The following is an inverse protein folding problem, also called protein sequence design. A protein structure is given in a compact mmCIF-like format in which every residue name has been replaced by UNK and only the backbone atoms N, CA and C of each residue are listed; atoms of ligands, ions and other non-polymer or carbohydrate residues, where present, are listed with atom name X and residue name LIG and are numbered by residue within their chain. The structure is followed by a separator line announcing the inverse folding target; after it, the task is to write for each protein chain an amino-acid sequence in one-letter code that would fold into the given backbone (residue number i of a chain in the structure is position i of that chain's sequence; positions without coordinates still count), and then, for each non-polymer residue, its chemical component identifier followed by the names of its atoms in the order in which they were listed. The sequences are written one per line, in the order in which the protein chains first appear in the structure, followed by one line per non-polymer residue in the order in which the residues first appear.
data_IF_991476310956
#
_entry.id   IF_991476310956
#
_cell.length_a   1.000
_cell.length_b   1.000
_cell.length_c   1.000
_cell.angle_alpha   90.00
_cell.angle_beta   90.00
_cell.angle_gamma   90.00
#
_symmetry.space_group_name_H-M   'P 1'
#
loop_
_entity.id
_entity.type
_entity.pdbx_description
1 polymer ?
#
# COMPACT_ATOMS: atom_id res chain seq x y z
N UNK A 1 -7.99 -7.71 29.86
CA UNK A 1 -8.46 -8.83 29.15
C UNK A 1 -9.81 -9.66 29.11
N UNK A 2 -10.86 -9.77 30.11
CA UNK A 2 -12.45 -10.06 30.53
C UNK A 2 -12.84 -9.00 29.67
N UNK A 3 -13.04 -7.66 29.68
CA UNK A 3 -13.86 -6.57 29.35
C UNK A 3 -13.45 -6.53 27.95
N UNK A 4 -12.58 -6.19 27.17
CA UNK A 4 -11.89 -6.94 25.72
C UNK A 4 -11.99 -7.99 24.76
N UNK A 5 -12.69 -8.82 25.47
CA UNK A 5 -13.22 -9.95 24.96
C UNK A 5 -14.54 -9.82 24.99
N UNK A 6 -15.50 -9.49 26.25
CA UNK A 6 -16.56 -9.22 26.32
C UNK A 6 -17.09 -8.06 24.77
N UNK A 7 -16.25 -7.01 24.80
CA UNK A 7 -16.79 -6.04 24.05
C UNK A 7 -16.03 -6.61 22.63
N UNK A 8 -15.11 -7.28 22.47
CA UNK A 8 -15.32 -7.88 20.81
C UNK A 8 -16.37 -8.95 20.26
N UNK A 9 -16.51 -9.99 21.51
CA UNK A 9 -17.66 -10.30 21.27
C UNK A 9 -18.94 -9.95 20.85
N UNK A 10 -19.28 -8.54 21.60
CA UNK A 10 -20.49 -7.99 21.60
C UNK A 10 -20.47 -7.56 19.72
N UNK A 11 -19.51 -6.93 19.38
CA UNK A 11 -19.21 -6.41 18.13
C UNK A 11 -19.41 -7.41 17.23
N UNK A 12 -18.67 -8.65 17.41
CA UNK A 12 -19.44 -9.46 16.26
C UNK A 12 -20.90 -10.28 16.22
N UNK A 13 -21.09 -10.45 17.16
CA UNK A 13 -22.69 -10.57 17.60
C UNK A 13 -23.42 -9.81 17.16
N UNK A 14 -23.30 -8.92 17.76
CA UNK A 14 -24.17 -7.50 17.30
C UNK A 14 -24.09 -6.96 16.10
N UNK A 15 -22.82 -6.91 15.47
CA UNK A 15 -22.48 -5.87 14.22
C UNK A 15 -22.02 -6.64 12.92
N UNK A 16 -21.90 -8.23 12.71
CA UNK A 16 -21.83 -8.95 11.98
C UNK A 16 -21.86 -8.62 10.57
N UNK A 17 -23.56 -8.22 10.17
CA UNK A 17 -23.36 -7.80 8.78
C UNK A 17 -23.08 -6.69 8.23
N UNK A 18 -22.35 -5.59 9.24
CA UNK A 18 -21.43 -4.72 8.81
C UNK A 18 -19.93 -4.96 9.16
N UNK A 19 -19.55 -6.03 9.52
CA UNK A 19 -18.44 -6.55 9.50
C UNK A 19 -18.51 -7.03 8.49
N UNK A 20 -19.07 -8.19 7.63
CA UNK A 20 -19.13 -8.45 6.70
C UNK A 20 -18.97 -7.77 5.01
N UNK A 21 -19.74 -6.82 5.48
CA UNK A 21 -19.64 -5.53 4.05
C UNK A 21 -18.62 -4.97 4.08
N UNK A 22 -18.14 -4.23 5.25
CA UNK A 22 -16.62 -3.64 5.46
C UNK A 22 -15.54 -4.86 5.06
N UNK A 23 -15.81 -6.09 4.86
CA UNK A 23 -14.71 -7.27 4.73
C UNK A 23 -15.23 -7.23 3.18
N UNK A 24 -16.19 -7.34 2.84
CA UNK A 24 -16.21 -7.36 0.92
C UNK A 24 -15.52 -6.52 0.26
N UNK A 25 -16.05 -5.05 0.99
CA UNK A 25 -15.47 -4.02 0.30
C UNK A 25 -13.61 -4.02 0.47
N UNK A 26 -13.20 -4.57 1.84
CA UNK A 26 -11.73 -5.25 1.90
C UNK A 26 -11.09 -5.99 1.02
N UNK A 27 -11.93 -7.27 0.73
CA UNK A 27 -11.43 -8.08 -0.43
C UNK A 27 -11.50 -7.30 -1.59
N UNK A 28 -12.71 -6.99 -2.05
CA UNK A 28 -12.28 -5.94 -3.51
C UNK A 28 -11.77 -4.50 -3.26
N UNK A 29 -11.26 -3.83 -2.55
CA UNK A 29 -10.34 -3.33 -2.18
C UNK A 29 -8.65 -4.17 -2.31
N UNK A 30 -8.39 -4.82 -1.66
CA UNK A 30 -7.22 -5.80 -1.98
C UNK A 30 -6.98 -6.39 -3.04
N UNK A 31 -8.11 -7.00 -3.75
CA UNK A 31 -8.38 -7.54 -5.27
C UNK A 31 -7.88 -6.62 -6.09
N UNK A 32 -8.71 -5.16 -6.26
CA UNK A 32 -7.88 -3.85 -7.29
C UNK A 32 -6.47 -3.45 -6.92
N UNK A 33 -5.91 -3.38 -5.97
CA UNK A 33 -4.90 -3.00 -5.30
C UNK A 33 -3.95 -4.09 -6.22
N UNK A 34 -4.03 -5.35 -5.76
CA UNK A 34 -3.18 -6.06 -6.07
C UNK A 34 -3.32 -5.92 -7.81
N UNK A 35 -4.42 -5.94 -8.31
CA UNK A 35 -4.36 -6.21 -9.82
C UNK A 35 -3.70 -4.94 -10.25
N UNK A 36 -3.74 -4.12 -9.59
CA UNK A 36 -3.14 -2.12 -9.90
C UNK A 36 -1.45 -2.59 -10.50
N UNK A 37 -1.23 -3.28 -9.40
CA UNK A 37 0.55 -3.34 -9.23
C UNK A 37 0.95 -4.06 -10.46
N UNK A 38 0.48 -5.58 -10.66
CA UNK A 38 0.38 -5.95 -11.71
C UNK A 38 0.45 -5.49 -13.22
N UNK A 39 -1.19 -4.61 -13.50
CA UNK A 39 -0.77 -3.67 -14.40
C UNK A 39 0.27 -2.73 -14.96
N UNK A 40 0.62 -1.84 -14.11
CA UNK A 40 1.33 -1.30 -14.21
C UNK A 40 3.21 -1.44 -14.08
N UNK A 41 3.25 -2.57 -13.32
CA UNK A 41 4.96 -3.44 -13.19
C UNK A 41 5.24 -3.07 -14.73
N UNK A 42 5.13 -4.03 -15.61
CA UNK A 42 5.49 -4.20 -17.12
C UNK A 42 4.97 -3.15 -18.23
N UNK A 43 4.55 -2.02 -17.54
CA UNK A 43 4.80 -0.81 -18.27
C UNK A 43 6.01 0.07 -18.80
N UNK A 44 6.71 0.33 -17.25
CA UNK A 44 7.78 0.88 -17.77
C UNK A 44 7.48 2.76 -17.85
N UNK A 45 6.35 2.98 -17.19
CA UNK A 45 6.23 4.39 -17.60
C UNK A 45 6.78 5.01 -16.47
N UNK A 46 6.31 4.67 -15.07
CA UNK A 46 6.73 4.99 -13.94
C UNK A 46 6.37 3.76 -12.79
N UNK A 47 6.76 3.67 -11.87
CA UNK A 47 6.89 3.41 -10.38
C UNK A 47 6.62 4.03 -9.02
N UNK A 48 5.21 2.91 -8.47
CA UNK A 48 5.34 3.48 -6.85
C UNK A 48 6.57 3.96 -6.24
N UNK A 49 6.80 4.58 -5.25
CA UNK A 49 7.88 4.39 -4.45
C UNK A 49 8.97 3.73 -4.05
N UNK A 50 7.62 2.70 -3.40
CA UNK A 50 8.18 1.31 -2.87
C UNK A 50 8.73 0.21 -4.19
N UNK A 51 7.90 0.48 -5.23
CA UNK A 51 8.14 -0.34 -6.60
C UNK A 51 9.62 0.24 -7.09
N UNK A 52 10.01 1.24 -7.09
CA UNK A 52 11.06 2.74 -7.65
C UNK A 52 11.90 1.99 -6.78
N UNK A 53 12.14 1.59 -5.36
CA UNK A 53 13.22 1.09 -4.55
C UNK A 53 12.96 -0.76 -4.90
N UNK A 54 11.93 -1.32 -4.89
CA UNK A 54 12.35 -2.49 -5.62
C UNK A 54 12.91 -3.21 -6.72
N UNK A 55 12.52 -2.06 -7.66
CA UNK A 55 13.46 -1.91 -8.87
C UNK A 55 14.91 -1.90 -8.64
N UNK A 56 15.17 -1.01 -8.16
CA UNK A 56 16.56 -0.73 -8.06
C UNK A 56 17.14 -2.12 -7.11
N UNK A 57 16.75 -2.68 -6.17
CA UNK A 57 17.13 -4.32 -5.52
C UNK A 57 16.74 -5.01 -6.34
N UNK A 58 16.27 -5.52 -7.25
CA UNK A 58 16.16 -6.12 -8.22
C UNK A 58 16.80 -5.99 -9.05
N UNK A 59 17.43 -4.93 -9.95
CA UNK A 59 18.22 -4.63 -10.60
C UNK A 59 20.14 -4.83 -9.96
N UNK A 60 20.36 -4.84 -8.80
CA UNK A 60 21.24 -4.69 -7.99
C UNK A 60 21.45 -5.98 -7.88
N UNK A 61 20.79 -7.07 -7.32
CA UNK A 61 20.57 -8.62 -6.67
C UNK A 61 19.78 -9.51 -6.81
N UNK A 62 18.79 -9.04 -8.51
CA UNK A 62 18.49 -10.32 -9.03
C UNK A 62 19.26 -10.90 -9.68
N UNK A 63 19.17 -12.26 -10.26
CA UNK A 63 20.02 -12.73 -11.47
C UNK A 63 19.65 -12.35 -12.73
N UNK A 64 18.75 -11.93 -12.99
CA UNK A 64 17.88 -11.20 -14.62
C UNK A 64 18.41 -9.93 -14.34
N UNK A 65 18.68 -9.00 -13.33
CA UNK A 65 19.53 -7.94 -13.40
C UNK A 65 18.52 -6.64 -14.08
N UNK A 66 19.49 -5.76 -14.57
CA UNK A 66 18.95 -4.52 -15.32
C UNK A 66 18.97 -5.05 -16.90
N UNK A 67 18.24 -4.95 -17.39
CA UNK A 67 18.29 -5.40 -19.13
C UNK A 67 18.92 -4.05 -19.69
N UNK A 68 19.51 -3.91 -20.98
CA UNK A 68 20.12 -3.17 -21.90
C UNK A 68 19.34 -1.46 -22.28
N UNK A 69 17.95 -1.62 -22.26
CA UNK A 69 17.08 -0.59 -22.39
C UNK A 69 16.39 0.11 -21.25
N UNK A 70 17.28 -0.22 -19.58
CA UNK A 70 16.87 -0.03 -18.77
C UNK A 70 15.92 -0.56 -17.76
N UNK A 71 14.88 -1.49 -18.68
CA UNK A 71 13.79 -2.72 -17.73
C UNK A 71 14.30 -3.29 -16.88
N UNK A 72 13.39 -3.73 -15.74
CA UNK A 72 13.98 -4.85 -14.94
C UNK A 72 13.56 -5.50 -14.98
N UNK A 73 14.05 -6.83 -14.92
CA UNK A 73 13.77 -8.72 -14.51
C UNK A 73 12.58 -8.55 -13.25
N UNK A 74 11.27 -9.10 -13.58
CA UNK A 74 10.21 -8.73 -12.36
C UNK A 74 9.85 -10.08 -12.54
N UNK A 75 10.82 -11.40 -12.32
CA UNK A 75 10.72 -12.41 -11.64
C UNK A 75 10.85 -12.69 -10.31
N UNK A 76 11.48 -12.47 -9.52
CA UNK A 76 11.58 -11.89 -8.29
C UNK A 76 10.68 -10.64 -7.43
N UNK A 77 10.37 -10.43 -8.07
CA UNK A 77 9.61 -8.85 -7.73
C UNK A 77 8.25 -9.07 -6.64
N UNK A 78 7.62 -10.42 -6.69
CA UNK A 78 7.04 -10.66 -5.46
C UNK A 78 7.37 -10.52 -4.16
N UNK A 79 8.89 -11.53 -4.41
CA UNK A 79 9.51 -12.01 -2.99
C UNK A 79 10.21 -10.06 -2.27
N UNK A 80 10.70 -10.09 -3.36
CA UNK A 80 11.34 -8.37 -2.85
C UNK A 80 10.35 -7.51 -2.50
N UNK A 81 9.13 -7.74 -2.60
CA UNK A 81 7.85 -6.54 -2.23
C UNK A 81 7.85 -7.60 -0.78
N UNK A 82 7.39 -8.38 -0.35
CA UNK A 82 7.60 -8.96 0.50
C UNK A 82 8.81 -8.72 1.82
N UNK A 83 9.87 -8.87 1.64
CA UNK A 83 10.39 -8.60 1.81
C UNK A 83 10.75 -6.76 2.73
N UNK A 84 10.50 -6.13 1.30
CA UNK A 84 10.29 -4.24 1.79
C UNK A 84 9.00 -4.42 2.95
N UNK A 85 8.28 -4.94 2.73
CA UNK A 85 6.82 -5.11 3.64
C UNK A 85 7.57 -5.37 4.75
N UNK A 86 8.11 -6.69 5.13
CA UNK A 86 8.64 -7.02 5.96
C UNK A 86 9.52 -5.68 7.20
N UNK A 87 10.47 -5.19 6.02
CA UNK A 87 10.97 -4.23 6.93
C UNK A 87 10.54 -2.80 7.52
N UNK A 88 9.29 -2.78 6.62
CA UNK A 88 8.18 -1.74 6.81
C UNK A 88 7.19 -1.96 8.09
N UNK A 89 7.11 -3.33 8.12
CA UNK A 89 6.26 -3.83 9.12
C UNK A 89 7.21 -3.63 10.55
N UNK A 90 8.73 -4.09 10.52
CA UNK A 90 9.17 -3.50 11.63
C UNK A 90 9.25 -2.59 12.34
N UNK A 91 9.50 -0.92 11.39
CA UNK A 91 9.51 0.07 11.53
C UNK A 91 8.33 0.12 12.25
N UNK A 92 7.10 0.06 11.45
CA UNK A 92 5.67 -0.09 12.36
C UNK A 92 5.36 -0.34 13.57
N UNK A 93 5.62 -1.67 13.71
CA UNK A 93 5.95 -2.48 14.91
C UNK A 93 6.63 -1.28 16.12
N UNK A 94 7.74 -1.16 15.71
CA UNK A 94 8.08 0.09 16.73
C UNK A 94 7.91 1.04 17.02
N UNK A 95 7.19 1.38 16.07
CA UNK A 95 6.68 3.24 16.31
C UNK A 95 5.38 2.86 16.98
N UNK A 96 4.55 1.91 16.31
CA UNK A 96 3.24 1.66 17.26
C UNK A 96 3.29 1.30 19.15
N UNK A 97 4.04 0.92 18.95
CA UNK A 97 4.74 0.18 20.17
C UNK A 97 5.36 1.15 21.19
N UNK A 98 6.06 1.92 20.74
CA UNK A 98 6.15 3.45 21.17
C UNK A 98 5.19 4.26 21.58
N UNK A 99 4.01 4.77 20.72
CA UNK A 99 2.91 5.39 21.05
C UNK A 99 2.09 4.57 21.43
N UNK A 100 1.75 3.59 21.87
CA UNK A 100 1.34 2.68 22.76
C UNK A 100 1.53 2.62 24.29
N UNK A 101 3.15 2.66 24.26
CA UNK A 101 3.87 2.71 25.86
C UNK A 101 3.79 3.95 26.26
N UNK A 102 3.50 5.36 25.40
CA UNK A 102 3.72 7.14 25.76
C UNK A 102 2.30 6.88 26.32
N UNK A 103 1.16 6.00 25.55
CA UNK A 103 -0.12 6.07 25.95
C UNK A 103 -0.62 5.83 27.66
N UNK A 104 -0.23 4.66 27.38
CA UNK A 104 0.04 3.33 28.77
C UNK A 104 0.58 4.33 29.97
N UNK A 105 1.41 4.84 29.85
CA UNK A 105 2.37 5.76 31.00
C UNK A 105 1.31 6.85 31.12
N UNK A 106 0.95 7.79 30.70
CA UNK A 106 -0.21 9.27 30.93
C UNK A 106 -1.36 8.14 31.08
N UNK A 107 -2.14 7.39 30.88
CA UNK A 107 -3.43 7.18 30.98
C UNK A 107 -3.71 5.66 31.15
N UNK A 108 -2.57 4.95 31.12
CA UNK A 108 -2.96 3.54 32.27
C UNK A 108 -4.21 2.31 31.22
N UNK A 109 -3.90 3.11 29.75
CA UNK A 109 -5.20 2.19 28.91
C UNK A 109 -4.63 0.90 28.58
N UNK A 110 -4.77 -0.37 29.19
CA UNK A 110 -4.48 -1.53 28.66
C UNK A 110 -5.07 -1.91 27.32
N UNK A 111 -6.43 -1.46 27.14
CA UNK A 111 -7.64 -1.62 25.73
C UNK A 111 -6.52 -1.65 24.67
N UNK A 112 -5.90 -0.30 24.70
CA UNK A 112 -5.08 0.01 23.53
C UNK A 112 -4.01 -0.98 22.80
N UNK A 113 -3.53 -1.42 24.08
CA UNK A 113 -2.45 -2.34 23.94
C UNK A 113 -2.97 -3.92 23.26
N UNK A 114 -4.16 -4.13 23.75
CA UNK A 114 -5.00 -5.42 23.06
C UNK A 114 -5.49 -4.92 21.69
N UNK A 115 -5.69 -4.01 21.41
CA UNK A 115 -6.46 -3.23 20.13
C UNK A 115 -4.91 -3.22 18.94
N UNK A 116 -4.00 -2.69 19.44
CA UNK A 116 -3.22 -2.77 18.97
C UNK A 116 -2.55 -4.21 18.59
N UNK A 117 -2.56 -5.12 19.42
CA UNK A 117 -2.16 -6.43 18.66
C UNK A 117 -2.88 -7.42 17.75
N UNK A 118 -3.71 -6.70 17.72
CA UNK A 118 -4.75 -7.10 16.84
C UNK A 118 -4.37 -6.53 15.63
N UNK A 119 -4.38 -4.83 15.74
CA UNK A 119 -3.99 -4.25 14.24
C UNK A 119 -2.34 -4.76 13.96
N UNK A 120 -1.67 -5.49 14.58
CA UNK A 120 -0.02 -5.87 14.18
C UNK A 120 -0.49 -7.41 13.44
N UNK A 121 -1.75 -8.17 14.21
CA UNK A 121 -1.77 -9.53 13.61
C UNK A 121 -2.51 -9.08 11.98
N UNK A 122 -3.15 -8.25 11.73
CA UNK A 122 -4.26 -7.68 10.37
C UNK A 122 -3.25 -7.54 9.53
N UNK A 123 -2.25 -6.79 10.19
CA UNK A 123 -0.77 -5.98 9.16
C UNK A 123 -0.08 -7.72 8.53
N UNK A 124 0.32 -8.05 9.53
CA UNK A 124 1.09 -9.55 8.66
C UNK A 124 0.10 -9.96 8.48
N UNK A 125 -1.09 -10.26 8.48
CA UNK A 125 -1.76 -11.10 6.88
C UNK A 125 -1.72 -10.09 6.12
N UNK A 126 -1.96 -8.86 6.08
CA UNK A 126 -1.72 -8.08 4.85
C UNK A 126 -0.51 -8.10 4.15
N UNK A 127 0.33 -8.21 4.60
CA UNK A 127 2.17 -8.99 4.48
C UNK A 127 2.37 -9.82 3.29
N UNK A 128 1.77 -11.06 3.79
CA UNK A 128 1.88 -12.06 2.81
C UNK A 128 0.63 -12.38 1.80
N UNK A 129 -0.56 -11.93 2.29
CA UNK A 129 -1.64 -11.64 1.07
C UNK A 129 -1.14 -10.80 0.07
N UNK A 130 -0.95 -9.61 0.18
CA UNK A 130 -0.41 -8.75 -1.09
C UNK A 130 0.73 -9.00 -1.92
N UNK A 131 1.57 -9.35 -1.61
CA UNK A 131 2.69 -10.12 -2.43
C UNK A 131 2.22 -11.16 -3.30
N UNK A 132 1.57 -12.31 -2.71
CA UNK A 132 0.94 -13.52 -2.79
C UNK A 132 -0.06 -13.08 -3.87
N UNK A 133 -1.19 -12.03 -4.16
CA UNK A 133 -1.42 -11.44 -4.73
C UNK A 133 -1.06 -11.23 -6.35
N UNK A 134 -0.25 -10.28 -5.86
CA UNK A 134 0.30 -9.49 -7.03
C UNK A 134 1.45 -10.84 -8.12
N UNK A 135 2.03 -11.42 -7.14
CA UNK A 135 2.69 -12.87 -7.58
C UNK A 135 0.96 -13.63 -8.87
N UNK A 136 0.02 -13.78 -8.44
CA UNK A 136 -0.98 -14.80 -8.85
C UNK A 136 -1.31 -13.97 -10.22
N UNK A 137 -1.68 -12.42 -10.00
CA UNK A 137 -2.20 -11.60 -10.97
C UNK A 137 -0.64 -11.93 -12.13
N UNK A 138 -0.22 -11.47 -11.80
CA UNK A 138 1.49 -11.58 -12.61
C UNK A 138 1.85 -12.98 -13.41
N UNK A 139 0.90 -13.89 -13.29
CA UNK A 139 1.27 -15.63 -14.16
C UNK A 139 0.22 -14.76 -15.40
N UNK A 140 -0.75 -13.93 -15.24
CA UNK A 140 -1.37 -13.69 -16.25
C UNK A 140 -1.20 -12.36 -17.42
N UNK A 141 -0.79 -11.15 -16.48
CA UNK A 141 0.00 -9.94 -16.90
C UNK A 141 1.01 -10.41 -16.81
N UNK A 142 1.77 -10.05 -17.75
CA UNK A 142 3.41 -10.16 -17.98
C UNK A 142 3.49 -8.85 -19.42
N UNK A 143 4.69 -8.90 -20.08
CA UNK A 143 5.35 -8.13 -21.15
C UNK A 143 4.50 -8.58 -22.24
N UNK A 144 4.10 -9.66 -22.16
CA UNK A 144 3.23 -10.42 -23.47
C UNK A 144 2.21 -9.69 -23.92
N UNK A 145 1.37 -9.16 -23.00
CA UNK A 145 0.51 -7.99 -23.46
C UNK A 145 0.61 -7.03 -24.13
N UNK A 146 1.87 -6.64 -24.68
CA UNK A 146 2.26 -5.73 -25.84
C UNK A 146 2.85 -6.36 -27.16
N UNK A 147 3.02 -7.65 -26.92
CA UNK A 147 3.48 -8.60 -27.95
C UNK A 147 2.34 -8.30 -29.84
N UNK A 148 3.31 -7.82 -30.38
CA UNK A 148 2.69 -7.86 -31.84
C UNK A 148 2.01 -6.80 -32.32
N UNK A 149 2.37 -5.56 -31.53
CA UNK A 149 1.94 -4.07 -31.85
C UNK A 149 3.09 -4.04 -31.98
N UNK A 150 2.90 -2.35 -32.75
CA UNK A 150 3.92 -1.42 -33.46
C UNK A 150 4.87 -0.55 -31.97
N UNK A 151 5.81 -0.42 -32.31
CA UNK A 151 6.55 0.59 -31.25
C UNK A 151 6.11 1.36 -30.89
N UNK A 152 5.21 2.39 -31.70
CA UNK A 152 4.21 3.40 -31.22
C UNK A 152 3.33 3.17 -30.58
N UNK A 153 2.70 1.74 -30.79
CA UNK A 153 1.50 1.53 -30.52
C UNK A 153 1.65 1.22 -29.16
N UNK A 154 2.77 0.59 -28.48
CA UNK A 154 3.18 -0.06 -27.73
C UNK A 154 3.23 1.00 -26.61
N UNK A 155 4.08 2.29 -26.84
CA UNK A 155 4.05 3.44 -26.10
C UNK A 155 3.01 4.30 -25.63
N UNK A 156 1.96 3.94 -26.21
CA UNK A 156 0.60 4.80 -26.24
C UNK A 156 0.06 3.62 -25.10
N UNK A 157 -0.01 2.42 -25.27
CA UNK A 157 -0.47 1.65 -24.61
C UNK A 157 -0.45 1.17 -23.48
N UNK A 158 1.30 1.05 -22.93
CA UNK A 158 2.34 1.39 -21.90
C UNK A 158 1.56 2.77 -21.16
N UNK A 159 1.29 3.46 -21.81
CA UNK A 159 0.89 5.23 -20.93
C UNK A 159 -0.64 5.04 -20.62
N UNK A 160 -1.29 4.47 -21.71
CA UNK A 160 -2.93 3.89 -21.04
C UNK A 160 -3.04 3.30 -20.00
N UNK A 161 -2.38 1.92 -19.98
CA UNK A 161 -2.50 0.92 -18.89
C UNK A 161 -2.00 1.73 -17.28
N UNK A 162 -0.96 2.45 -17.63
CA UNK A 162 -0.14 3.08 -16.77
C UNK A 162 -1.09 3.95 -16.06
N UNK A 163 -1.94 4.72 -16.64
CA UNK A 163 -3.32 5.73 -16.26
C UNK A 163 -4.33 4.91 -15.56
N UNK A 164 -4.46 3.92 -16.24
CA UNK A 164 -5.70 3.30 -15.70
C UNK A 164 -5.17 2.45 -14.65
N UNK A 165 -4.08 1.73 -14.53
CA UNK A 165 -3.69 0.88 -13.02
C UNK A 165 -3.67 1.87 -11.99
N UNK A 166 -3.29 3.23 -12.28
CA UNK A 166 -2.91 4.45 -11.36
C UNK A 166 -4.48 4.63 -10.70
N UNK A 167 -5.43 4.60 -11.61
CA UNK A 167 -6.76 5.02 -10.95
C UNK A 167 -7.08 3.93 -10.25
N UNK A 168 -7.37 2.86 -10.69
CA UNK A 168 -7.46 1.57 -10.30
C UNK A 168 -6.65 1.36 -8.07
N UNK A 169 -5.46 1.82 -8.38
CA UNK A 169 -4.76 1.72 -7.52
C UNK A 169 -5.17 3.30 -6.33
N UNK A 170 -5.36 3.91 -6.87
CA UNK A 170 -6.50 5.21 -6.08
C UNK A 170 -7.50 4.77 -5.47
N UNK A 171 -8.78 3.24 -6.36
CA UNK A 171 -9.47 3.22 -5.76
C UNK A 171 -9.58 1.99 -4.65
N UNK A 172 -8.79 1.15 -5.23
CA UNK A 172 -8.35 -0.05 -4.21
C UNK A 172 -7.85 1.00 -2.40
N UNK A 173 -7.07 1.86 -2.85
CA UNK A 173 -6.45 2.28 -1.39
C UNK A 173 -7.92 3.12 -0.73
N UNK A 174 -8.33 3.83 -1.50
CA UNK A 174 -9.88 4.62 -0.92
C UNK A 174 -10.88 3.39 -0.35
N UNK A 175 -10.92 2.38 -1.27
CA UNK A 175 -11.61 1.06 -0.32
C UNK A 175 -11.13 0.45 1.20
N UNK A 176 -10.10 0.10 0.57
CA UNK A 176 -9.02 -0.56 2.07
C UNK A 176 -9.09 0.79 3.26
N UNK A 177 -8.70 1.61 3.23
CA UNK A 177 -8.61 2.94 4.09
C UNK A 177 -10.89 3.10 4.43
N UNK A 178 -11.76 2.87 3.75
CA UNK A 178 -12.57 3.16 3.59
C UNK A 178 -13.55 2.05 4.22
N UNK A 179 -13.16 1.11 4.52
CA UNK A 179 -13.75 -0.03 5.61
C UNK A 179 -13.41 -0.14 6.91
N UNK A 180 -11.71 0.36 7.12
CA UNK A 180 -11.15 0.34 8.51
C UNK A 180 -10.69 -0.76 9.46
N UNK A 181 -10.78 -2.25 8.47
CA UNK A 181 -10.62 -3.23 9.13
C UNK A 181 -8.44 -3.62 8.74
N UNK A 182 -8.09 -3.51 7.74
CA UNK A 182 -6.63 -3.81 7.42
C UNK A 182 -6.11 -2.68 6.73
N UNK A 183 -5.38 -1.86 7.20
CA UNK A 183 -4.93 -0.67 6.12
C UNK A 183 -3.96 -1.27 5.73
N UNK A 184 -2.69 -2.31 6.10
CA UNK A 184 -1.69 -2.59 5.98
C UNK A 184 -0.66 -2.14 5.67
N UNK A 185 0.37 -2.55 5.79
CA UNK A 185 1.74 -2.38 6.28
C UNK A 185 2.25 -0.88 6.05
N UNK A 186 1.84 -0.05 4.24
CA UNK A 186 2.17 1.05 4.47
C UNK A 186 0.98 2.25 4.74
N UNK A 187 -0.47 1.62 5.20
CA UNK A 187 -0.94 2.54 5.29
C UNK A 187 -0.38 2.62 7.45
N UNK A 188 -0.15 2.11 7.95
CA UNK A 188 -0.12 1.85 9.05
C UNK A 188 1.13 2.76 9.60
N UNK A 189 2.21 2.47 8.71
CA UNK A 189 3.68 2.94 8.88
C UNK A 189 3.36 4.70 8.69
N UNK A 190 2.33 5.11 7.98
CA UNK A 190 1.78 6.58 8.13
C UNK A 190 1.48 7.05 9.07
N UNK A 191 0.55 6.35 9.57
CA UNK A 191 -0.61 6.62 10.31
C UNK A 191 0.43 6.31 12.06
N UNK A 192 1.33 5.54 12.50
CA UNK A 192 2.20 5.70 13.42
C UNK A 192 2.73 6.54 13.50
N UNK A 193 3.07 6.90 12.40
CA UNK A 193 4.24 8.35 12.60
C UNK A 193 3.26 9.51 12.54
N UNK A 194 2.22 9.59 12.33
CA UNK A 194 1.43 10.48 12.49
C UNK A 194 1.21 10.76 13.83
N UNK A 195 0.54 10.06 14.47
CA UNK A 195 0.51 9.66 16.00
C UNK A 195 1.72 10.11 16.86
N UNK A 196 3.31 9.52 16.45
CA UNK A 196 4.66 10.59 16.83
C UNK A 196 4.52 11.97 17.02
N UNK A 197 4.58 12.16 15.47
CA UNK A 197 5.07 13.72 14.89
C UNK A 197 4.07 14.38 15.03
N UNK A 198 2.73 13.91 15.45
CA UNK A 198 1.56 14.84 15.84
C UNK A 198 1.38 15.61 13.99
N UNK A 199 1.68 15.08 13.11
CA UNK A 199 1.57 15.85 11.50
C UNK A 199 0.16 15.80 11.09
N UNK A 200 -0.31 16.24 10.06
CA UNK A 200 -1.61 15.72 9.22
C UNK A 200 -1.59 14.55 8.62
N UNK A 201 -2.10 13.63 8.52
CA UNK A 201 -1.82 12.08 8.01
C UNK A 201 -1.64 12.21 6.35
N UNK A 202 -1.80 13.66 5.83
CA UNK A 202 -1.09 13.98 3.87
C UNK A 202 -0.42 14.39 4.36
N UNK A 203 0.45 14.96 5.43
CA UNK A 203 1.91 15.70 5.34
C UNK A 203 2.69 14.28 6.16
N UNK A 204 2.28 13.36 6.41
CA UNK A 204 3.14 12.05 6.64
C UNK A 204 2.98 11.49 5.88
N UNK A 205 2.09 11.00 5.18
CA UNK A 205 1.76 10.55 4.20
C UNK A 205 2.94 10.70 2.82
N UNK A 206 3.25 11.95 2.69
CA UNK A 206 4.31 12.72 1.61
C UNK A 206 5.75 12.64 2.17
N UNK A 207 5.77 12.75 3.13
CA UNK A 207 7.13 12.57 3.91
C UNK A 207 7.78 11.06 4.17
N UNK A 208 6.77 10.00 4.58
CA UNK A 208 6.86 8.11 4.27
C UNK A 208 7.34 8.11 2.47
N UNK A 209 6.49 8.50 1.46
CA UNK A 209 6.77 8.11 0.30
C UNK A 209 7.86 9.09 0.16
N UNK A 210 8.53 10.06 0.33
CA UNK A 210 9.93 10.03 0.37
C UNK A 210 10.98 9.52 1.02
N UNK A 211 10.77 9.15 1.96
CA UNK A 211 11.27 8.42 2.74
C UNK A 211 11.95 6.58 2.12
N UNK A 212 10.29 6.57 1.80
CA UNK A 212 10.43 4.92 0.57
C UNK A 212 11.27 5.04 -0.14
N UNK A 213 11.41 5.89 -0.69
CA UNK A 213 12.32 6.44 -2.04
C UNK A 213 13.87 6.54 -2.08
N UNK A 214 14.14 7.10 -0.75
CA UNK A 214 15.65 7.40 -0.90
C UNK A 214 16.57 6.02 -0.18
N UNK A 215 16.32 4.92 0.50
CA UNK A 215 16.90 4.08 -0.02
C UNK A 215 16.89 3.39 -1.63
N UNK A 216 16.46 3.37 -2.41
CA UNK A 216 16.27 3.37 -3.85
C UNK A 216 17.56 4.19 -4.69
N UNK A 217 17.18 5.45 -4.07
CA UNK A 217 18.24 6.10 -4.85
C UNK A 217 19.76 6.10 -3.88
N UNK A 218 19.62 5.50 -3.17
CA UNK A 218 20.96 5.96 -2.53
C UNK A 218 21.43 4.44 -2.82
N UNK A 219 20.94 3.22 -3.35
CA UNK A 219 21.80 1.99 -4.07
C UNK A 219 22.01 2.88 -5.28
N UNK A 220 21.07 3.37 -6.20
CA UNK A 220 21.60 3.67 -7.70
C UNK A 220 22.63 4.65 -7.67
N UNK A 221 22.98 4.97 -6.33
CA UNK A 221 24.70 5.38 -6.45
C UNK A 221 25.50 4.48 -6.35
N UNK A 222 25.59 3.69 -5.62
CA UNK A 222 26.14 2.63 -5.04
C UNK A 222 26.27 1.53 -6.07
N UNK A 223 25.26 1.32 -7.21
CA UNK A 223 25.44 0.38 -8.04
C UNK A 223 26.65 0.73 -9.25
N UNK A 224 27.26 -0.19 -9.21
CA UNK A 224 28.04 -0.28 -10.84
C UNK A 224 27.71 -0.63 -12.11
N UNK A 225 26.77 0.05 -12.61
CA UNK A 225 25.55 0.48 -13.71
C UNK A 225 26.50 1.59 -14.21
N UNK A 226 26.55 1.48 -16.26
CA UNK A 226 26.96 2.68 -17.00
C UNK A 226 26.11 4.06 -16.40
N UNK A 227 26.02 5.11 -16.66
CA UNK A 227 25.92 6.13 -16.75
C UNK A 227 24.29 6.24 -17.53
N UNK A 228 24.46 5.73 -18.93
CA UNK A 228 23.44 5.49 -19.87
C UNK A 228 22.37 4.71 -19.22
N UNK A 229 22.96 3.56 -18.79
CA UNK A 229 21.98 2.58 -18.08
C UNK A 229 21.21 2.98 -16.79
N UNK A 230 21.57 3.70 -15.94
CA UNK A 230 21.28 4.74 -14.73
C UNK A 230 20.13 5.52 -15.19
N UNK A 231 20.32 6.14 -16.28
CA UNK A 231 19.33 6.99 -17.39
C UNK A 231 18.33 6.36 -17.74
N UNK A 232 18.64 5.39 -18.67
CA UNK A 232 17.60 5.03 -19.02
C UNK A 232 16.62 4.32 -17.90
N UNK A 233 17.07 3.48 -16.62
CA UNK A 233 16.25 3.13 -15.57
C UNK A 233 15.32 4.29 -15.22
N UNK A 234 16.01 5.36 -14.90
CA UNK A 234 15.62 6.57 -14.09
C UNK A 234 14.50 7.66 -14.86
N UNK A 235 14.64 7.15 -16.62
CA UNK A 235 13.57 7.42 -17.51
C UNK A 235 12.67 6.49 -17.82
N UNK A 236 12.97 5.15 -17.04
CA UNK A 236 11.53 4.38 -16.95
C UNK A 236 10.69 4.77 -15.74
N UNK A 237 11.31 4.87 -14.46
CA UNK A 237 10.68 4.65 -12.98
C UNK A 237 10.96 5.26 -12.07
N UNK A 238 11.93 6.47 -12.74
CA UNK A 238 12.05 8.16 -12.01
C UNK A 238 11.58 9.12 -12.64
N UNK A 239 10.45 8.61 -13.45
CA UNK A 239 9.77 9.99 -14.80
C UNK A 239 8.06 10.21 -13.92
N UNK A 240 7.27 10.99 -14.58
CA UNK A 240 6.00 11.44 -14.37
C UNK A 240 5.23 10.66 -13.74
N UNK A 241 5.31 9.21 -13.90
CA UNK A 241 4.24 8.41 -12.98
C UNK A 241 4.89 8.34 -11.63
N UNK A 242 6.03 8.16 -11.41
CA UNK A 242 6.32 8.34 -9.33
C UNK A 242 6.02 9.82 -9.35
N UNK A 243 6.22 10.65 -10.04
CA UNK A 243 5.82 12.02 -9.37
C UNK A 243 4.38 12.04 -9.20
N UNK A 244 3.59 11.21 -10.13
CA UNK A 244 1.80 11.14 -10.55
C UNK A 244 1.37 10.01 -8.98
N UNK A 245 2.42 9.25 -8.51
CA UNK A 245 2.48 8.77 -7.12
C UNK A 245 2.64 8.94 -5.97
N UNK A 246 3.77 10.01 -5.71
CA UNK A 246 3.95 10.84 -4.50
C UNK A 246 2.77 12.03 -4.25
N UNK A 247 2.47 12.57 -5.39
CA UNK A 247 1.61 13.97 -5.41
C UNK A 247 -0.11 13.50 -5.70
N UNK A 248 -0.36 12.88 -6.43
CA UNK A 248 -1.96 12.87 -6.85
C UNK A 248 -2.57 11.56 -6.32
N UNK A 249 -1.46 10.76 -5.33
CA UNK A 249 -2.31 9.84 -4.55
C UNK A 249 -3.34 10.07 -3.83
N UNK A 250 -2.74 10.81 -2.53
CA UNK A 250 -3.35 11.28 -1.96
C UNK A 250 -4.37 12.35 -1.84
N UNK A 251 -4.29 13.21 -2.57
CA UNK A 251 -5.58 14.13 -3.27
C UNK A 251 -7.13 13.23 -3.86
N UNK A 252 -6.52 12.50 -4.81
CA UNK A 252 -7.22 11.26 -5.57
C UNK A 252 -8.12 10.24 -4.33
N UNK A 253 -7.47 9.89 -3.64
CA UNK A 253 -8.06 8.83 -2.27
C UNK A 253 -9.19 9.88 -2.16
N UNK A 254 -8.57 10.82 -1.48
CA UNK A 254 -9.63 11.81 -0.50
C UNK A 254 -10.62 12.04 -1.23
N UNK A 255 -11.23 12.23 -2.84
CA UNK A 255 -11.92 12.84 -3.32
C UNK A 255 -13.45 11.64 -2.98
N UNK A 256 -12.19 10.31 -3.87
CA UNK A 256 -13.04 9.23 -3.74
C UNK A 256 -13.80 8.69 -2.23
N UNK A 257 -12.80 9.01 -1.10
CA UNK A 257 -13.54 8.84 0.36
C UNK A 257 -14.44 9.56 0.25
N UNK A 258 -14.27 11.17 0.01
CA UNK A 258 -15.82 11.67 0.04
C UNK A 258 -16.99 11.39 -0.88
N UNK A 259 -16.84 10.84 -1.80
CA UNK A 259 -18.32 10.08 -2.56
C UNK A 259 -18.18 8.89 -1.98
N UNK A 260 -17.65 8.14 -1.56
CA UNK A 260 -18.15 6.65 -0.99
C UNK A 260 -18.66 7.18 1.00
N UNK A 261 -18.12 7.83 1.64
CA UNK A 261 -19.07 8.55 2.72
C UNK A 261 -20.62 9.49 2.09
N UNK A 262 -20.71 9.89 0.75
CA UNK A 262 -22.03 10.60 0.47
C UNK A 262 -22.75 9.23 0.03
N UNK A 263 -22.26 8.28 -0.44
CA UNK A 263 -23.07 7.16 -1.00
C UNK A 263 -23.78 6.41 0.65
N UNK A 264 -22.71 5.94 1.22
CA UNK A 264 -23.09 5.06 2.69
C UNK A 264 -22.00 5.78 3.09
N UNK A 265 -22.60 6.42 4.60
CA UNK A 265 -21.53 6.52 5.55
C UNK A 265 -21.72 5.04 6.94
N UNK A 266 -20.56 4.21 6.83
CA UNK A 266 -20.44 3.25 7.36
C UNK A 266 -19.92 3.42 8.93
N UNK A 267 -19.28 4.45 9.08
CA UNK A 267 -18.98 5.19 10.34
C UNK A 267 -20.19 5.72 10.93
N UNK A 268 -20.95 6.47 10.55
CA UNK A 268 -21.94 7.43 11.25
C UNK A 268 -23.01 5.92 11.80
N UNK A 269 -23.16 5.06 10.65
CA UNK A 269 -23.97 3.86 10.70
C UNK A 269 -22.93 2.77 11.98
N UNK A 270 -21.96 2.90 12.02
CA UNK A 270 -21.44 2.31 13.17
C UNK A 270 -21.78 2.80 14.55
N UNK A 271 -21.58 4.08 14.64
CA UNK A 271 -21.73 4.98 16.01
C UNK A 271 -23.28 5.30 16.03
N UNK A 272 -24.01 5.08 15.66
CA UNK A 272 -25.54 4.72 15.79
C UNK A 272 -26.40 3.86 16.73
N UNK A 273 -25.22 2.74 16.07
CA UNK A 273 -25.46 1.25 16.70
C UNK A 273 -24.75 1.64 18.54
N UNK A 274 -23.92 1.98 18.99
CA UNK A 274 -23.47 2.33 19.94
C UNK A 274 -24.20 3.58 21.00
N UNK A 275 -25.21 4.17 20.42
CA UNK A 275 -25.82 5.29 20.75
C UNK A 275 -27.47 4.98 20.80
N UNK A 276 -27.92 3.54 20.67
CA UNK A 276 -29.03 3.35 20.98
C UNK A 276 -29.31 2.72 22.49
N UNK A 277 -30.02 3.37 23.07
CA UNK A 277 -30.40 3.16 24.33
C UNK A 277 -30.64 1.86 24.67
N UNK A 278 -29.68 1.41 25.89
CA UNK A 278 -29.91 0.13 26.66
C UNK A 278 -31.97 0.09 26.93
N UNK A 279 -32.47 -0.79 26.06
CA UNK A 279 -33.38 -0.80 26.96
C UNK A 279 -33.76 -2.41 27.54
#
# INVERSE_FOLDING_TARGET
MKQFINDFNKIIKTEWKILLSRFGIFVLGWFLFTLSIALYTPTSVGASQIDFTIFNFLGAFSDGGIRPNGEIDLTSYSTYLLLFYVIMMVITVIMGSINVAIDYKKNRNVQKIYWYILFVIGDIISLFIIPLGVKMQMLYIDESMFAGYSENAVKILRFVVFISAFLIYCLSIALMVYCGIMPGVYNSIAEEFRKLTKMSYQASRILWDFLLIVPGLILLIFINWSSDLKLAFLGNYLYFGTVFFIFLTGPLVGVLLKQFNKIYNIKDKTAALYQEPKN
#
